data_IF_896154208234
#
_entry.id   IF_896154208234
#
_cell.length_a   1.000
_cell.length_b   1.000
_cell.length_c   1.000
_cell.angle_alpha   90.00
_cell.angle_beta   90.00
_cell.angle_gamma   90.00
#
_symmetry.space_group_name_H-M   'P 1'
#
loop_
_entity.id
_entity.type
_entity.pdbx_description
1 polymer ?
#
# COMPACT_ATOMS: atom_id res chain seq x y z
N UNK A 1 34.71 -11.77 -41.28
CA UNK A 1 33.70 -12.03 -40.84
C UNK A 1 33.41 -11.91 -39.25
N UNK A 2 33.45 -11.15 -38.55
CA UNK A 2 33.17 -10.78 -36.80
C UNK A 2 31.51 -11.42 -36.36
N UNK A 3 31.76 -12.52 -35.98
CA UNK A 3 30.81 -13.23 -35.22
C UNK A 3 30.54 -12.55 -34.12
N UNK A 4 28.88 -11.72 -34.12
CA UNK A 4 28.23 -11.03 -33.61
C UNK A 4 27.18 -11.60 -32.43
N UNK A 5 27.91 -12.31 -31.09
CA UNK A 5 27.40 -12.92 -29.89
C UNK A 5 26.82 -11.82 -29.33
N UNK A 6 25.52 -11.81 -29.32
CA UNK A 6 24.54 -10.33 -29.26
C UNK A 6 24.29 -10.99 -27.81
N UNK A 7 25.56 -10.88 -26.31
CA UNK A 7 25.32 -11.26 -25.19
C UNK A 7 23.75 -10.80 -24.60
N UNK A 8 23.04 -11.72 -24.40
CA UNK A 8 21.91 -11.49 -23.38
C UNK A 8 22.33 -11.33 -22.18
N UNK A 9 22.45 -9.87 -21.90
CA UNK A 9 22.41 -9.34 -20.38
C UNK A 9 21.80 -10.13 -19.65
N UNK A 10 22.18 -11.10 -19.01
CA UNK A 10 20.99 -11.82 -17.38
C UNK A 10 20.83 -10.82 -16.84
N UNK A 11 19.31 -10.71 -16.63
CA UNK A 11 18.73 -9.68 -15.95
C UNK A 11 19.36 -9.27 -14.84
N UNK A 12 19.32 -8.13 -14.58
CA UNK A 12 20.54 -7.50 -13.58
C UNK A 12 19.13 -8.38 -12.17
N UNK A 13 20.11 -9.08 -11.20
CA UNK A 13 19.36 -9.19 -9.84
C UNK A 13 18.49 -8.15 -8.72
N UNK A 14 19.01 -6.57 -9.35
CA UNK A 14 18.16 -5.48 -8.55
C UNK A 14 17.09 -5.56 -8.57
N UNK A 15 17.28 -4.82 -10.37
CA UNK A 15 16.16 -4.91 -11.25
C UNK A 15 14.90 -6.10 -10.79
N UNK A 16 15.24 -7.48 -10.90
CA UNK A 16 14.15 -8.54 -10.58
C UNK A 16 13.53 -8.12 -9.29
N UNK A 17 14.25 -8.02 -8.15
CA UNK A 17 13.67 -8.00 -6.87
C UNK A 17 12.39 -6.79 -6.61
N UNK A 18 12.90 -5.65 -7.69
CA UNK A 18 12.06 -4.70 -7.24
C UNK A 18 11.19 -4.88 -8.02
N UNK A 19 10.97 -5.71 -9.63
CA UNK A 19 10.26 -6.23 -10.34
C UNK A 19 8.62 -7.25 -9.55
N UNK A 20 9.65 -7.78 -8.50
CA UNK A 20 8.82 -8.89 -7.68
C UNK A 20 7.97 -8.24 -6.43
N UNK A 21 8.30 -6.35 -5.99
CA UNK A 21 7.47 -6.32 -5.48
C UNK A 21 6.23 -5.36 -5.62
N UNK A 22 6.44 -5.14 -7.18
CA UNK A 22 5.81 -4.27 -8.59
C UNK A 22 5.03 -5.56 -9.76
N UNK A 23 4.34 -6.56 -8.92
CA UNK A 23 3.76 -7.46 -10.22
C UNK A 23 3.04 -6.70 -11.49
N UNK A 24 3.43 -7.24 -12.51
CA UNK A 24 2.58 -6.43 -13.77
C UNK A 24 0.83 -7.30 -13.99
N UNK A 25 0.31 -5.79 -14.10
CA UNK A 25 -0.90 -5.66 -13.33
C UNK A 25 -1.72 -5.50 -11.81
N UNK A 26 -0.79 -5.59 -11.35
CA UNK A 26 -1.14 -5.08 -9.91
C UNK A 26 -1.82 -3.77 -10.06
N UNK A 27 -2.35 -3.25 -9.10
CA UNK A 27 -3.19 -2.09 -8.85
C UNK A 27 -2.18 -1.34 -8.64
N UNK A 28 -0.73 -1.39 -7.94
CA UNK A 28 0.16 -0.39 -7.81
C UNK A 28 1.21 -0.19 -9.20
N UNK A 29 1.02 -1.18 -10.11
CA UNK A 29 1.70 -1.25 -11.46
C UNK A 29 0.93 -0.59 -12.17
N UNK A 30 -0.54 -0.71 -12.37
CA UNK A 30 -1.12 0.36 -13.29
C UNK A 30 -1.25 1.18 -12.90
N UNK A 31 -1.36 2.16 -11.20
CA UNK A 31 -1.10 3.44 -11.38
C UNK A 31 0.59 3.71 -11.21
N UNK A 32 1.29 3.02 -11.68
CA UNK A 32 2.68 3.78 -11.63
C UNK A 32 3.08 4.00 -13.00
N UNK A 33 2.60 2.79 -13.72
CA UNK A 33 2.16 3.35 -15.32
C UNK A 33 2.10 4.82 -15.86
N UNK A 34 1.09 5.61 -14.99
CA UNK A 34 1.03 6.70 -15.47
C UNK A 34 1.98 8.30 -14.93
N UNK A 35 3.04 7.44 -13.97
CA UNK A 35 3.98 8.54 -13.94
C UNK A 35 5.07 9.06 -14.75
N UNK A 36 5.93 9.69 -14.80
CA UNK A 36 7.47 9.70 -15.47
C UNK A 36 8.59 8.50 -15.90
N UNK A 37 8.76 8.42 -16.44
CA UNK A 37 9.78 6.93 -16.37
C UNK A 37 10.94 6.69 -15.14
N UNK A 38 11.55 8.27 -14.86
CA UNK A 38 12.24 8.43 -13.79
C UNK A 38 11.63 7.92 -12.61
N UNK A 39 10.77 8.92 -12.49
CA UNK A 39 9.30 8.95 -10.91
C UNK A 39 9.06 7.11 -10.59
N UNK A 40 9.25 6.29 -11.96
CA UNK A 40 8.14 5.19 -12.15
C UNK A 40 8.97 4.24 -10.74
N UNK A 41 10.55 4.43 -11.68
CA UNK A 41 11.67 3.06 -10.54
C UNK A 41 11.51 3.98 -9.00
N UNK A 42 11.72 4.89 -8.71
CA UNK A 42 11.74 5.18 -7.33
C UNK A 42 10.33 4.68 -7.06
N UNK A 43 9.07 4.94 -7.08
CA UNK A 43 8.18 4.88 -6.95
C UNK A 43 8.07 2.85 -6.51
N UNK A 44 8.58 2.17 -7.84
CA UNK A 44 8.49 1.19 -8.06
C UNK A 44 9.53 0.32 -6.65
N UNK A 45 10.50 1.04 -6.17
CA UNK A 45 11.50 0.64 -5.11
C UNK A 45 10.97 0.77 -4.17
N UNK A 46 10.01 1.91 -3.89
CA UNK A 46 8.53 1.87 -2.51
C UNK A 46 8.23 0.79 -2.52
N UNK A 47 7.49 0.66 -3.22
CA UNK A 47 6.50 -0.47 -3.48
C UNK A 47 7.36 -1.58 -2.74
N UNK A 48 8.49 -2.14 -3.98
CA UNK A 48 9.48 -3.38 -3.67
C UNK A 48 9.30 -3.50 -2.12
N UNK A 49 9.90 -2.34 -1.38
CA UNK A 49 10.33 -2.24 0.43
C UNK A 49 9.18 -2.55 0.97
N UNK A 50 7.47 -1.62 0.16
CA UNK A 50 6.49 -2.62 1.14
C UNK A 50 5.98 -3.98 0.66
N UNK A 51 6.34 -4.66 -0.40
CA UNK A 51 6.08 -5.58 -0.46
C UNK A 51 7.00 -6.47 0.36
N UNK A 52 8.45 -6.28 0.39
CA UNK A 52 9.39 -6.96 1.18
C UNK A 52 9.03 -7.31 2.60
N UNK A 53 8.29 -6.07 3.28
CA UNK A 53 7.77 -6.32 4.46
C UNK A 53 6.92 -6.41 4.89
N UNK A 54 5.40 -6.75 4.18
CA UNK A 54 4.68 -7.57 3.92
C UNK A 54 4.73 -9.35 4.28
N UNK A 55 5.77 -9.39 3.01
CA UNK A 55 5.91 -11.01 3.03
C UNK A 55 6.82 -11.61 3.95
N UNK A 56 7.64 -10.06 4.85
CA UNK A 56 8.39 -10.82 6.12
C UNK A 56 7.07 -11.33 7.13
N UNK A 57 5.92 -10.19 7.00
CA UNK A 57 5.15 -10.79 7.85
C UNK A 57 4.39 -12.27 8.21
N UNK A 58 4.03 -12.26 6.67
CA UNK A 58 3.87 -13.59 6.13
C UNK A 58 4.55 -14.20 6.30
N UNK A 59 5.84 -14.78 6.70
CA UNK A 59 6.12 -15.58 7.09
C UNK A 59 5.81 -16.55 8.25
N UNK A 60 6.17 -17.86 7.82
CA UNK A 60 5.56 -19.33 8.74
C UNK A 60 6.77 -19.20 10.15
N UNK A 61 7.74 -18.56 10.00
CA UNK A 61 8.71 -18.63 11.22
C UNK A 61 8.37 -17.23 11.65
N UNK A 62 8.20 -17.32 12.90
CA UNK A 62 8.05 -16.19 13.63
C UNK A 62 9.34 -15.24 14.10
N UNK A 63 10.09 -16.50 14.65
CA UNK A 63 11.79 -16.47 15.00
C UNK A 63 12.56 -15.23 13.61
N UNK A 64 12.24 -16.05 12.34
CA UNK A 64 13.09 -16.25 11.50
C UNK A 64 12.60 -14.51 10.27
N UNK A 65 11.09 -14.00 11.20
CA UNK A 65 10.20 -12.90 10.48
C UNK A 65 11.13 -11.59 11.56
N UNK A 66 10.92 -11.88 12.99
CA UNK A 66 11.88 -10.74 13.74
C UNK A 66 13.09 -10.35 13.53
N UNK A 67 14.38 -11.69 12.93
CA UNK A 67 15.60 -11.54 12.75
C UNK A 67 15.74 -10.98 11.02
N UNK A 68 14.05 -10.99 10.36
CA UNK A 68 14.65 -10.47 8.95
C UNK A 68 14.11 -8.67 9.14
N UNK A 69 13.51 -8.36 10.24
CA UNK A 69 13.01 -6.94 10.55
C UNK A 69 14.36 -5.87 10.89
N UNK A 70 15.04 -6.87 12.05
CA UNK A 70 16.26 -6.60 12.92
C UNK A 70 17.07 -6.00 11.66
N UNK A 71 17.43 -7.06 10.69
CA UNK A 71 18.24 -6.93 9.54
C UNK A 71 17.52 -5.79 8.88
N UNK A 72 16.59 -5.54 8.49
CA UNK A 72 16.08 -4.45 7.57
C UNK A 72 16.26 -2.78 8.27
N UNK A 73 16.31 -2.81 9.82
CA UNK A 73 16.59 -1.65 9.98
C UNK A 73 18.26 -1.57 10.14
N UNK A 74 19.24 -2.15 9.99
CA UNK A 74 20.19 -1.75 10.00
C UNK A 74 20.73 -1.74 8.54
N UNK A 75 19.51 -2.30 7.43
CA UNK A 75 19.78 -1.90 6.32
C UNK A 75 19.61 -0.27 5.36
N UNK A 76 18.41 -0.04 6.87
CA UNK A 76 17.73 1.26 6.02
C UNK A 76 18.90 2.30 6.95
N UNK A 77 19.75 2.00 8.13
CA UNK A 77 20.15 2.83 8.73
C UNK A 77 21.21 3.03 7.83
N UNK A 78 21.82 1.65 6.73
CA UNK A 78 22.75 1.58 5.84
C UNK A 78 22.59 2.96 4.48
N UNK A 79 21.21 2.81 3.90
CA UNK A 79 20.49 3.42 3.15
C UNK A 79 20.60 4.89 3.50
N UNK A 80 19.82 5.07 4.98
CA UNK A 80 20.16 6.85 5.05
C UNK A 80 21.52 7.26 5.39
N UNK A 81 22.59 6.30 5.38
CA UNK A 81 24.17 6.71 4.98
C UNK A 81 24.68 6.53 4.13
N UNK A 82 24.06 6.57 2.84
CA UNK A 82 24.45 6.11 1.70
C UNK A 82 25.09 5.16 1.29
N UNK A 83 24.86 3.80 1.78
CA UNK A 83 25.80 2.49 1.68
C UNK A 83 24.70 1.48 1.77
N UNK A 84 23.94 1.40 1.16
CA UNK A 84 22.82 -0.13 1.05
C UNK A 84 23.80 -0.82 0.33
N UNK A 85 23.29 -2.32 0.95
CA UNK A 85 23.89 -3.45 -0.09
C UNK A 85 22.49 -3.70 -0.23
N UNK A 86 21.51 -4.35 0.15
CA UNK A 86 20.47 -4.68 -0.65
C UNK A 86 19.95 -3.89 -1.80
N UNK A 87 19.38 -4.58 -3.02
CA UNK A 87 19.20 -4.49 -4.08
C UNK A 87 17.76 -3.57 -4.21
N UNK A 88 16.78 -3.44 -2.93
CA UNK A 88 16.21 -2.64 -3.07
C UNK A 88 16.04 -1.81 -2.21
N UNK A 89 17.25 -1.32 -1.58
CA UNK A 89 17.33 -0.57 -0.84
C UNK A 89 18.66 0.40 -1.38
N UNK A 90 19.13 0.03 -2.32
CA UNK A 90 20.00 0.58 -3.60
C UNK A 90 19.26 1.05 -4.62
N UNK A 91 17.98 0.76 -5.10
CA UNK A 91 16.86 0.82 -5.77
C UNK A 91 16.23 2.41 -4.33
N UNK A 92 16.40 2.56 -3.79
CA UNK A 92 15.75 3.42 -3.21
C UNK A 92 16.88 4.85 -2.96
N UNK A 93 17.92 4.15 -3.09
CA UNK A 93 19.05 5.15 -3.18
C UNK A 93 18.84 6.62 -3.62
N UNK A 94 18.77 6.95 -5.08
CA UNK A 94 18.39 7.86 -5.56
C UNK A 94 17.34 8.94 -4.88
N UNK A 95 16.45 8.26 -4.10
CA UNK A 95 15.46 9.54 -3.27
C UNK A 95 16.20 10.36 -2.55
N UNK A 96 17.51 9.56 -1.92
CA UNK A 96 18.28 10.28 -1.11
C UNK A 96 18.33 11.65 -1.22
N UNK A 97 18.41 12.50 -0.40
CA UNK A 97 18.60 14.29 -0.04
C UNK A 97 17.73 14.73 -0.98
N UNK A 98 16.60 14.22 -1.87
CA UNK A 98 15.67 14.84 -2.66
C UNK A 98 14.70 15.42 -1.55
N UNK A 99 14.44 16.72 -2.01
CA UNK A 99 13.36 17.99 -1.08
C UNK A 99 11.80 16.79 -0.56
N UNK A 100 11.47 17.14 0.84
CA UNK A 100 10.92 16.20 1.25
C UNK A 100 10.45 15.28 1.41
N UNK A 101 11.62 14.09 0.92
CA UNK A 101 11.75 12.55 1.14
C UNK A 101 12.56 12.47 1.76
N UNK A 102 11.91 11.89 3.47
CA UNK A 102 12.91 11.35 4.29
C UNK A 102 12.86 10.10 4.48
N UNK A 103 13.74 9.69 4.19
CA UNK A 103 13.92 8.12 4.03
C UNK A 103 13.99 7.10 5.32
N UNK A 104 14.25 8.17 6.30
CA UNK A 104 13.98 7.89 7.82
C UNK A 104 12.59 6.99 8.60
N UNK A 105 12.08 7.67 7.35
CA UNK A 105 10.16 7.25 7.29
C UNK A 105 9.94 5.37 7.25
N UNK A 106 10.95 4.75 6.42
CA UNK A 106 10.64 3.39 6.42
C UNK A 106 10.84 2.81 7.30
N UNK A 107 11.65 3.40 8.58
CA UNK A 107 11.43 2.44 9.70
C UNK A 107 10.06 2.61 10.42
N UNK A 108 9.31 3.16 9.75
CA UNK A 108 7.57 3.30 10.76
C UNK A 108 7.32 1.92 9.98
N UNK A 109 7.57 1.53 8.46
CA UNK A 109 6.72 0.57 8.19
C UNK A 109 7.74 -1.35 8.66
N UNK A 110 8.89 -0.78 9.19
CA UNK A 110 9.10 -2.08 10.15
C UNK A 110 8.90 -1.62 11.73
N UNK A 111 8.12 -0.93 12.54
CA UNK A 111 7.41 -0.72 13.18
C UNK A 111 6.06 -1.67 13.22
N UNK A 112 5.31 -1.10 11.74
CA UNK A 112 4.14 -1.78 11.64
C UNK A 112 4.17 -3.10 11.63
N UNK A 113 4.83 -3.39 10.71
CA UNK A 113 5.51 -5.15 10.71
C UNK A 113 5.47 -5.64 12.02
N UNK A 114 5.95 -4.81 13.19
CA UNK A 114 6.22 -5.59 14.20
C UNK A 114 4.63 -5.83 15.01
N UNK A 115 4.26 -5.16 14.94
CA UNK A 115 2.39 -4.57 15.37
C UNK A 115 1.84 -5.90 14.61
N UNK A 116 2.28 -5.66 13.43
CA UNK A 116 1.49 -7.08 12.69
C UNK A 116 1.64 -8.49 13.11
N UNK A 117 3.31 -8.78 13.57
CA UNK A 117 3.82 -9.64 14.31
C UNK A 117 3.01 -10.14 15.64
N UNK A 118 2.78 -8.81 16.05
CA UNK A 118 2.51 -8.90 17.32
C UNK A 118 0.89 -9.64 17.73
N UNK A 119 0.54 -9.56 16.37
CA UNK A 119 -0.84 -9.96 16.81
C UNK A 119 -1.96 -8.17 17.56
N UNK A 120 -1.54 -6.98 17.19
CA UNK A 120 -1.74 -6.06 18.20
C UNK A 120 -3.48 -5.84 18.03
N UNK A 121 -4.44 -5.47 18.81
CA UNK A 121 -5.50 -5.23 18.77
C UNK A 121 -5.76 -3.80 19.06
N UNK A 122 -6.84 -2.89 18.44
CA UNK A 122 -6.88 -1.68 18.22
C UNK A 122 -8.16 -0.97 19.38
N UNK A 123 -8.02 -0.29 20.13
CA UNK A 123 -9.15 -0.26 20.83
C UNK A 123 -10.13 0.58 20.29
N UNK A 124 -9.54 1.90 19.44
CA UNK A 124 -9.98 2.42 18.89
C UNK A 124 -9.75 3.07 17.48
N UNK A 125 -10.55 3.82 16.41
CA UNK A 125 -10.16 3.92 15.08
C UNK A 125 -8.99 5.19 14.91
N UNK A 126 -8.64 5.85 16.28
CA UNK A 126 -7.30 6.60 16.24
C UNK A 126 -6.21 5.68 16.62
N UNK A 127 -6.20 4.58 17.37
CA UNK A 127 -4.96 3.91 17.17
C UNK A 127 -4.88 3.01 16.02
N UNK A 128 -5.78 2.64 15.38
CA UNK A 128 -5.85 1.90 14.05
C UNK A 128 -5.45 2.78 13.03
N UNK A 129 -5.56 4.26 12.92
CA UNK A 129 -4.97 5.56 12.15
C UNK A 129 -3.76 5.65 11.74
N UNK A 130 -3.36 5.39 13.82
CA UNK A 130 -1.66 5.53 14.02
C UNK A 130 -0.87 4.23 13.19
N UNK A 131 -1.21 2.94 13.25
CA UNK A 131 -0.87 2.00 12.35
C UNK A 131 -0.55 2.23 11.08
N UNK A 132 -1.88 2.78 10.52
CA UNK A 132 -2.34 2.71 9.25
C UNK A 132 -1.48 3.96 8.46
N UNK A 133 -1.08 4.81 9.41
CA UNK A 133 -0.03 6.23 8.64
C UNK A 133 1.56 5.04 8.94
N UNK A 134 2.05 4.60 9.80
CA UNK A 134 3.01 3.90 9.64
C UNK A 134 3.57 2.93 8.49
N UNK A 135 2.11 2.00 8.27
CA UNK A 135 2.22 1.09 7.91
C UNK A 135 2.33 1.68 5.57
N UNK A 136 1.03 1.74 4.96
CA UNK A 136 0.74 2.75 3.94
C UNK A 136 0.88 4.03 3.58
N UNK A 137 0.58 5.10 5.31
CA UNK A 137 0.69 6.34 5.15
C UNK A 137 2.15 6.42 4.45
N UNK A 138 3.29 5.82 5.60
CA UNK A 138 4.59 6.38 5.13
C UNK A 138 5.29 6.44 3.41
N UNK A 139 4.76 4.81 3.10
CA UNK A 139 4.90 4.90 1.65
C UNK A 139 4.22 5.67 0.82
N UNK A 140 2.92 6.13 0.79
CA UNK A 140 2.22 6.94 0.19
C UNK A 140 3.16 8.37 0.39
N UNK A 141 3.14 9.00 1.92
CA UNK A 141 3.86 10.11 2.22
C UNK A 141 5.60 10.12 0.93
N UNK A 142 6.08 9.08 0.73
CA UNK A 142 7.48 9.04 0.29
C UNK A 142 7.16 9.01 -0.70
N UNK A 143 6.25 8.53 -1.73
CA UNK A 143 5.52 8.48 -3.13
C UNK A 143 5.23 9.89 -3.23
N UNK A 144 4.33 10.47 -2.71
CA UNK A 144 3.99 11.87 -3.26
C UNK A 144 5.13 13.14 -2.78
N UNK A 145 6.07 12.87 -2.27
CA UNK A 145 7.44 13.58 -2.12
C UNK A 145 8.57 13.52 -3.60
N UNK A 146 8.40 12.06 -4.00
CA UNK A 146 8.86 11.83 -4.79
C UNK A 146 8.56 12.66 -6.06
N UNK A 147 6.91 12.76 -5.99
CA UNK A 147 6.01 13.22 -7.01
C UNK A 147 6.11 14.89 -7.17
N UNK A 148 6.10 15.57 -6.22
CA UNK A 148 6.23 16.60 -6.15
C UNK A 148 7.73 17.22 -6.67
N UNK A 149 8.80 16.52 -6.39
CA UNK A 149 10.23 16.80 -6.79
C UNK A 149 10.93 17.99 -6.32
N UNK A 150 11.45 18.80 -7.06
CA UNK A 150 11.55 20.01 -6.05
C UNK A 150 11.44 21.46 -5.83
N UNK A 151 10.03 21.19 -6.31
CA UNK A 151 9.16 21.99 -5.66
C UNK A 151 8.72 21.72 -4.42
N UNK A 152 8.47 20.42 -3.87
CA UNK A 152 8.40 20.22 -2.58
C UNK A 152 6.89 19.66 -2.73
N UNK A 153 6.73 19.45 -1.57
CA UNK A 153 5.62 18.25 -0.84
C UNK A 153 4.71 19.51 -0.17
N UNK A 154 3.48 20.47 -1.07
CA UNK A 154 2.20 20.62 -0.38
C UNK A 154 1.93 20.39 0.46
N UNK A 155 1.07 20.89 1.76
CA UNK A 155 0.27 20.19 2.90
C UNK A 155 -1.11 19.26 2.66
N UNK A 156 -1.12 19.97 1.07
CA UNK A 156 -2.66 19.46 0.68
C UNK A 156 -2.20 18.04 -0.16
N UNK A 157 -0.74 17.65 -0.24
CA UNK A 157 -0.59 16.55 -0.64
C UNK A 157 -0.15 15.95 0.56
N UNK A 158 0.56 16.39 0.88
CA UNK A 158 0.56 15.39 2.35
C UNK A 158 -0.32 14.57 2.55
N UNK A 159 -1.40 15.67 3.36
CA UNK A 159 -2.76 15.19 3.85
C UNK A 159 -2.93 14.24 2.76
N UNK A 160 -3.23 14.10 1.59
CA UNK A 160 -3.65 13.14 0.75
C UNK A 160 -3.19 11.85 0.74
N UNK A 161 -2.00 11.79 0.49
CA UNK A 161 -0.95 10.84 1.07
C UNK A 161 -1.09 10.08 1.74
N UNK A 162 -1.61 10.68 2.80
CA UNK A 162 -1.61 10.19 4.60
C UNK A 162 -3.18 9.17 4.82
N UNK A 163 -4.00 9.83 3.92
CA UNK A 163 -5.23 9.86 4.06
C UNK A 163 -5.05 8.37 3.26
N UNK A 164 -4.62 8.36 1.92
CA UNK A 164 -4.95 7.39 0.44
C UNK A 164 -3.85 6.39 0.68
N UNK A 165 -3.04 6.20 1.88
CA UNK A 165 -2.25 4.94 2.15
C UNK A 165 -3.29 4.11 3.20
N UNK A 166 -3.92 5.46 4.25
CA UNK A 166 -4.63 4.70 5.30
C UNK A 166 -5.86 3.85 4.93
N UNK A 167 -6.56 4.27 3.46
CA UNK A 167 -7.94 4.29 2.78
C UNK A 167 -7.30 2.46 1.88
N UNK A 168 -6.35 3.17 1.76
CA UNK A 168 -5.67 1.90 0.95
C UNK A 168 -5.32 0.90 1.28
N UNK A 169 -4.56 0.50 2.81
CA UNK A 169 -4.68 -0.32 3.54
C UNK A 169 -5.54 -0.82 4.26
N UNK A 170 -6.51 -0.17 4.70
CA UNK A 170 -7.93 -0.75 4.76
C UNK A 170 -8.94 -1.21 4.29
N UNK A 171 -8.77 -1.04 2.70
CA UNK A 171 -9.78 -1.74 1.37
C UNK A 171 -8.48 -2.95 1.70
N UNK A 172 -7.33 -2.97 1.63
CA UNK A 172 -6.67 -4.39 1.75
C UNK A 172 -6.75 -5.16 2.84
N UNK A 173 -7.48 -4.50 4.38
CA UNK A 173 -7.74 -5.48 5.08
C UNK A 173 -9.12 -6.20 4.91
N UNK A 174 -10.12 -5.53 4.36
CA UNK A 174 -11.26 -5.72 4.28
C UNK A 174 -11.30 -7.09 3.00
N UNK A 175 -10.41 -7.17 2.22
CA UNK A 175 -10.35 -8.14 1.34
C UNK A 175 -9.54 -9.25 1.59
N UNK A 176 -8.65 -8.99 2.62
CA UNK A 176 -7.64 -10.03 3.60
C UNK A 176 -8.59 -10.20 4.53
N UNK A 177 -10.00 -9.90 4.85
CA UNK A 177 -10.48 -10.58 6.42
C UNK A 177 -10.56 -11.12 7.19
N UNK A 178 -10.65 -12.35 6.12
CA UNK A 178 -10.96 -14.02 6.47
C UNK A 178 -9.49 -14.58 6.37
N UNK A 179 -8.69 -14.37 5.71
CA UNK A 179 -7.20 -14.91 5.89
C UNK A 179 -6.84 -14.29 6.88
N UNK A 180 -6.53 -12.98 7.73
CA UNK A 180 -5.87 -12.34 8.87
C UNK A 180 -6.74 -12.73 9.83
N UNK A 181 -7.61 -12.80 9.90
CA UNK A 181 -8.35 -13.73 11.24
C UNK A 181 -8.10 -14.86 11.36
N UNK A 182 -8.06 -15.85 10.40
CA UNK A 182 -7.46 -16.96 10.58
C UNK A 182 -5.82 -17.19 11.03
N UNK A 183 -5.46 -16.00 10.77
CA UNK A 183 -3.94 -15.76 10.93
C UNK A 183 -3.98 -15.08 12.64
N UNK A 184 -5.18 -15.06 13.09
CA UNK A 184 -5.43 -14.27 14.75
C UNK A 184 -5.22 -12.70 14.39
N UNK A 185 -5.53 -12.12 13.22
CA UNK A 185 -4.86 -10.45 12.92
C UNK A 185 -6.73 -9.91 13.22
N UNK A 186 -7.28 -9.03 13.88
CA UNK A 186 -8.39 -8.57 13.88
C UNK A 186 -7.90 -7.07 13.77
N UNK A 187 -8.22 -6.23 12.80
CA UNK A 187 -7.76 -4.53 12.38
C UNK A 187 -9.40 -3.93 12.83
N UNK A 188 -10.36 -4.49 13.19
CA UNK A 188 -11.61 -3.66 13.42
C UNK A 188 -11.46 -3.30 14.79
N UNK A 189 -11.33 -1.72 15.34
CA UNK A 189 -11.45 -1.19 16.66
C UNK A 189 -12.46 -1.94 17.53
N UNK A 190 -12.43 -2.20 18.77
CA UNK A 190 -12.81 -3.07 19.96
C UNK A 190 -14.22 -2.19 19.75
N UNK A 191 -13.86 -0.61 20.27
CA UNK A 191 -14.76 0.11 20.51
C UNK A 191 -16.15 0.09 19.98
N UNK A 192 -15.46 0.02 18.26
CA UNK A 192 -16.50 -0.18 16.85
C UNK A 192 -17.31 -1.30 17.15
N UNK A 193 -16.95 -2.64 17.89
CA UNK A 193 -17.11 -4.15 17.41
C UNK A 193 -18.49 -4.27 18.49
N UNK A 194 -18.01 -3.50 20.11
CA UNK A 194 -19.03 -3.14 21.06
C UNK A 194 -20.13 -2.11 20.62
N UNK A 195 -19.83 -1.25 20.24
CA UNK A 195 -20.91 -0.36 20.05
C UNK A 195 -21.77 -0.96 18.87
N UNK A 196 -21.47 -1.79 17.75
CA UNK A 196 -22.24 -2.68 16.88
C UNK A 196 -23.14 -4.01 17.84
N UNK A 197 -22.66 -4.17 18.80
CA UNK A 197 -23.28 -5.45 19.53
C UNK A 197 -22.47 -6.66 18.78
N UNK A 198 -20.71 -6.41 18.46
CA UNK A 198 -20.64 -7.58 18.05
C UNK A 198 -19.16 -7.96 19.25
N UNK A 199 -19.36 -9.26 19.82
CA UNK A 199 -17.97 -9.84 20.45
C UNK A 199 -16.78 -10.18 19.55
N UNK A 200 -15.86 -9.54 19.76
CA UNK A 200 -14.59 -9.54 19.03
C UNK A 200 -14.33 -10.76 19.11
N UNK A 201 -14.26 -11.37 19.92
CA UNK A 201 -13.57 -12.92 19.67
C UNK A 201 -14.83 -13.89 18.74
N UNK A 202 -15.76 -13.27 18.74
CA UNK A 202 -16.96 -13.95 17.88
C UNK A 202 -16.59 -13.65 16.26
N UNK A 203 -16.36 -12.18 16.39
CA UNK A 203 -16.13 -11.55 15.28
C UNK A 203 -14.37 -11.99 14.33
N UNK A 204 -13.66 -12.28 15.70
CA UNK A 204 -12.15 -13.43 14.92
C UNK A 204 -12.66 -14.53 14.36
N UNK A 205 -13.59 -15.32 14.67
CA UNK A 205 -14.18 -16.55 14.30
C UNK A 205 -14.37 -16.70 13.00
N UNK A 206 -15.42 -15.94 13.00
CA UNK A 206 -16.70 -15.55 11.66
C UNK A 206 -17.12 -13.97 11.62
N UNK A 207 -17.48 -13.88 10.51
CA UNK A 207 -18.51 -12.55 10.08
C UNK A 207 -19.67 -12.98 9.42
N UNK A 208 -19.70 -13.92 9.45
CA UNK A 208 -21.01 -14.39 8.53
C UNK A 208 -22.82 -14.18 9.22
N UNK A 209 -22.50 -13.73 10.59
CA UNK A 209 -23.87 -13.48 11.14
C UNK A 209 -24.42 -11.79 10.63
N UNK A 210 -25.39 -11.49 10.34
CA UNK A 210 -26.42 -10.57 9.79
C UNK A 210 -25.44 -9.10 10.29
N UNK A 211 -24.89 -9.10 11.76
CA UNK A 211 -25.02 -8.13 12.58
C UNK A 211 -23.17 -7.89 11.68
N UNK A 212 -22.45 -8.61 11.80
CA UNK A 212 -20.70 -8.60 11.24
C UNK A 212 -20.87 -8.24 9.76
N UNK A 213 -21.54 -8.94 9.01
CA UNK A 213 -21.92 -8.57 7.48
C UNK A 213 -22.36 -7.01 7.47
N UNK A 214 -23.29 -6.46 8.34
CA UNK A 214 -23.83 -4.93 8.13
C UNK A 214 -21.99 -4.01 8.34
N UNK A 215 -22.03 -4.58 9.83
CA UNK A 215 -20.58 -3.78 10.09
C UNK A 215 -19.59 -3.73 9.10
N UNK A 216 -19.18 -4.51 8.25
CA UNK A 216 -18.36 -4.95 7.28
C UNK A 216 -18.57 -3.81 6.13
N UNK A 217 -19.89 -4.24 5.70
CA UNK A 217 -20.78 -3.10 4.91
C UNK A 217 -20.60 -1.62 5.24
N UNK A 218 -20.60 -1.19 6.16
CA UNK A 218 -21.10 -0.09 6.76
C UNK A 218 -18.98 0.35 6.75
N UNK A 219 -18.25 -0.38 6.64
CA UNK A 219 -17.06 0.35 7.13
C UNK A 219 -16.76 -0.13 5.86
N UNK A 220 -16.95 -0.45 4.61
CA UNK A 220 -16.90 -1.05 3.10
C UNK A 220 -17.32 0.76 2.96
N UNK A 221 -18.38 1.12 3.01
CA UNK A 221 -19.38 2.46 2.69
C UNK A 221 -18.41 3.61 2.67
N UNK A 222 -17.89 3.61 4.39
CA UNK A 222 -17.25 4.54 4.52
C UNK A 222 -15.43 4.59 3.61
N UNK A 223 -15.18 3.70 3.37
CA UNK A 223 -13.88 3.86 2.74
C UNK A 223 -14.16 3.81 1.14
N UNK A 224 -15.46 3.77 0.89
CA UNK A 224 -15.71 4.21 -0.68
C UNK A 224 -15.68 5.90 -0.66
N UNK A 225 -16.35 6.17 0.24
CA UNK A 225 -16.61 8.05 0.21
C UNK A 225 -15.09 8.57 0.84
N UNK A 226 -14.46 7.90 1.24
CA UNK A 226 -13.26 8.31 1.67
C UNK A 226 -12.44 8.55 0.41
N UNK A 227 -12.50 7.13 -0.45
CA UNK A 227 -11.57 7.25 -1.52
C UNK A 227 -12.26 8.45 -3.03
N UNK A 228 -13.28 8.69 -2.70
CA UNK A 228 -14.33 9.37 -3.76
C UNK A 228 -14.05 11.19 -3.51
N UNK A 229 -13.74 11.28 -2.09
CA UNK A 229 -13.66 12.82 -1.53
C UNK A 229 -11.95 13.03 -1.60
N UNK A 230 -11.01 11.96 -1.77
CA UNK A 230 -9.55 12.48 -2.05
C UNK A 230 -9.20 13.61 -2.84
N UNK A 231 -9.52 13.74 -4.14
CA UNK A 231 -9.59 14.62 -4.82
C UNK A 231 -9.61 15.87 -4.88
N UNK A 232 -10.43 16.18 -4.16
CA UNK A 232 -10.87 17.58 -3.19
C UNK A 232 -10.26 18.18 -2.50
N UNK A 233 -9.72 17.03 -1.72
CA UNK A 233 -8.01 17.55 -0.88
C UNK A 233 -7.01 18.41 -2.11
N UNK A 234 -6.44 17.79 -2.37
CA UNK A 234 -5.86 18.38 -3.61
C UNK A 234 -6.04 20.02 -4.28
N UNK A 235 -7.72 20.16 -4.65
CA UNK A 235 -8.13 21.44 -4.94
C UNK A 235 -7.50 21.66 -6.30
N UNK A 236 -6.39 22.29 -6.57
CA UNK A 236 -5.96 22.57 -7.29
C UNK A 236 -5.41 21.63 -8.80
N UNK A 237 -5.86 21.95 -10.19
CA UNK A 237 -5.51 21.05 -10.94
C UNK A 237 -4.30 20.40 -11.61
N UNK A 238 -3.28 21.20 -11.03
CA UNK A 238 -2.24 21.02 -11.18
C UNK A 238 -1.57 20.43 -10.08
N UNK A 239 -2.15 20.63 -9.29
CA UNK A 239 -1.28 19.25 -7.52
C UNK A 239 -2.37 18.09 -8.18
N UNK A 240 -3.81 17.65 -8.57
CA UNK A 240 -4.49 16.94 -8.81
C UNK A 240 -3.12 16.21 -10.15
N UNK A 241 -2.69 16.98 -11.14
CA UNK A 241 -1.65 16.30 -12.13
C UNK A 241 -0.86 15.55 -11.44
N UNK A 242 0.39 16.68 -10.83
CA UNK A 242 1.12 15.85 -9.79
C UNK A 242 1.35 14.45 -9.22
N UNK A 243 0.10 14.88 -8.65
CA UNK A 243 -0.47 13.09 -7.92
C UNK A 243 -1.47 12.44 -8.15
N UNK A 244 -1.40 12.40 -9.90
CA UNK A 244 -2.02 12.06 -10.63
C UNK A 244 -2.30 9.99 -10.45
N UNK A 245 -1.00 9.46 -9.97
CA UNK A 245 -0.46 8.36 -9.60
C UNK A 245 -1.52 7.64 -8.38
N UNK A 246 -1.38 8.73 -7.47
CA UNK A 246 -2.52 8.16 -6.29
C UNK A 246 -4.08 8.11 -6.11
N UNK A 247 -4.18 9.28 -7.35
CA UNK A 247 -5.81 9.28 -7.87
C UNK A 247 -6.09 8.03 -8.38
N UNK A 248 -5.02 7.37 -9.26
CA UNK A 248 -5.36 6.13 -10.29
C UNK A 248 -5.48 5.47 -9.38
N UNK A 249 -4.57 5.19 -8.12
CA UNK A 249 -4.53 4.34 -7.13
C UNK A 249 -5.87 3.84 -6.05
N UNK A 250 -6.58 5.36 -5.78
CA UNK A 250 -7.67 5.77 -5.48
C UNK A 250 -9.13 5.08 -6.04
N UNK A 251 -8.88 5.81 -7.67
CA UNK A 251 -10.03 4.88 -8.26
C UNK A 251 -9.94 3.31 -8.65
N UNK A 252 -9.33 2.52 -8.07
CA UNK A 252 -8.75 1.26 -8.77
C UNK A 252 -9.17 0.63 -7.36
N UNK A 253 -8.87 0.99 -6.01
CA UNK A 253 -9.21 0.54 -5.24
C UNK A 253 -10.68 0.86 -4.48
N UNK A 254 -11.65 1.92 -5.29
CA UNK A 254 -12.78 2.18 -4.93
C UNK A 254 -13.61 1.40 -6.05
N UNK A 255 -12.97 1.14 -6.98
CA UNK A 255 -13.98 -0.11 -8.13
C UNK A 255 -13.33 -1.83 -7.46
N UNK A 256 -12.43 -2.19 -6.86
CA UNK A 256 -12.34 -3.13 -5.97
C UNK A 256 -13.12 -3.17 -4.68
N UNK A 257 -13.66 -1.91 -3.81
CA UNK A 257 -14.42 -2.14 -3.10
C UNK A 257 -16.17 -2.14 -3.31
N UNK A 258 -16.13 -2.31 -4.41
CA UNK A 258 -17.51 -1.88 -5.33
C UNK A 258 -17.69 -3.51 -5.60
N UNK A 259 -16.45 -4.37 -5.85
CA UNK A 259 -16.45 -5.71 -5.99
C UNK A 259 -16.76 -6.49 -4.69
N UNK A 260 -16.12 -6.03 -3.83
CA UNK A 260 -15.99 -7.01 -2.30
C UNK A 260 -17.81 -6.76 -1.93
N UNK A 261 -18.36 -5.35 -2.33
CA UNK A 261 -19.68 -5.67 -1.95
C UNK A 261 -20.67 -5.95 -2.67
N UNK A 262 -20.51 -6.56 -3.83
CA UNK A 262 -21.00 -7.13 -4.55
C UNK A 262 -21.39 -8.85 -4.22
N UNK A 263 -23.10 -9.20 -4.12
CA UNK A 263 -23.49 -10.53 -3.77
C UNK A 263 -22.58 -11.94 -4.06
N UNK A 264 -22.57 -12.11 -3.08
CA UNK A 264 -21.64 -13.38 -3.23
C UNK A 264 -22.16 -14.51 -3.91
N UNK A 265 -22.95 -14.45 -4.98
CA UNK A 265 -23.54 -16.04 -5.97
C UNK A 265 -22.69 -15.97 -6.62
N UNK A 266 -20.99 -16.08 -6.67
CA UNK A 266 -20.33 -15.82 -7.16
C UNK A 266 -18.81 -15.75 -6.44
N UNK A 267 -19.01 -16.78 -5.26
CA UNK A 267 -17.33 -17.05 -4.85
C UNK A 267 -16.33 -17.42 -5.36
N UNK A 268 -15.46 -16.79 -4.65
CA UNK A 268 -13.98 -17.29 -4.64
C UNK A 268 -13.26 -16.78 -5.86
N UNK A 269 -13.39 -16.90 -7.43
CA UNK A 269 -12.31 -16.02 -8.38
C UNK A 269 -12.72 -15.15 -8.58
N UNK A 270 -13.54 -13.98 -7.80
CA UNK A 270 -14.26 -12.85 -8.52
C UNK A 270 -14.23 -12.06 -7.35
N UNK A 271 -13.53 -11.62 -6.32
CA UNK A 271 -13.03 -10.86 -5.70
C UNK A 271 -12.26 -9.84 -5.97
N UNK A 272 -11.38 -10.21 -7.24
CA UNK A 272 -10.09 -9.47 -7.84
C UNK A 272 -10.94 -8.67 -9.46
N UNK A 273 -10.45 -7.82 -9.21
CA UNK A 273 -11.20 -6.97 -10.80
C UNK A 273 -10.38 -7.16 -11.95
N UNK A 274 -11.55 -7.88 -12.92
CA UNK A 274 -11.17 -8.44 -14.29
C UNK A 274 -9.83 -7.12 -14.76
N UNK A 275 -9.12 -8.03 -15.75
CA UNK A 275 -7.56 -7.05 -16.27
C UNK A 275 -8.60 -5.46 -17.03
N UNK A 276 -9.58 -5.71 -17.73
CA UNK A 276 -10.16 -5.19 -18.44
C UNK A 276 -10.31 -4.00 -17.69
N UNK A 277 -11.12 -3.92 -16.85
CA UNK A 277 -11.97 -3.24 -15.59
C UNK A 277 -10.64 -2.59 -14.98
N UNK A 278 -9.49 -3.38 -14.58
CA UNK A 278 -8.10 -2.31 -13.70
C UNK A 278 -7.78 -1.15 -15.30
N UNK A 279 -7.82 -1.43 -16.05
CA UNK A 279 -6.73 -0.72 -17.06
C UNK A 279 -7.52 0.26 -17.84
N UNK A 280 -9.14 0.21 -17.44
CA UNK A 280 -9.54 0.63 -18.08
C UNK A 280 -10.30 1.63 -17.04
N UNK A 281 -10.05 1.62 -15.75
CA UNK A 281 -10.56 2.42 -14.69
C UNK A 281 -9.10 3.18 -14.80
N UNK A 282 -7.88 2.49 -14.51
CA UNK A 282 -6.86 3.55 -14.56
C UNK A 282 -6.48 4.62 -15.47
N UNK A 283 -6.81 4.07 -16.81
CA UNK A 283 -6.23 5.24 -18.02
C UNK A 283 -7.91 5.92 -17.91
N UNK A 284 -9.01 6.01 -17.94
CA UNK A 284 -9.53 6.81 -17.75
C UNK A 284 -9.57 7.85 -16.19
N UNK A 285 -9.48 7.60 -15.44
CA UNK A 285 -8.58 8.35 -14.23
C UNK A 285 -7.53 9.02 -14.87
N UNK A 286 -6.79 8.58 -15.61
CA UNK A 286 -5.12 9.42 -15.55
C UNK A 286 -5.19 10.45 -16.55
N UNK A 287 -6.28 10.26 -17.47
CA UNK A 287 -6.97 11.37 -18.20
C UNK A 287 -7.55 12.35 -17.78
N UNK A 288 -8.12 11.91 -16.41
CA UNK A 288 -9.28 13.31 -15.97
C UNK A 288 -8.34 14.46 -15.25
N UNK A 289 -7.12 13.70 -14.78
CA UNK A 289 -6.15 14.54 -13.86
C UNK A 289 -4.95 14.33 -15.04
N UNK A 290 -4.59 14.23 -16.07
CA UNK A 290 -3.36 14.56 -16.99
C UNK A 290 -3.14 15.87 -17.28
#
# INVERSE_FOLDING_TARGET
MPDGTVRHDAPDPAANRVREGVQPGSLRFLAALFSGSTQRSSLEAVYAFEAEVRRIVASASHDAAHARLQWWRGELDRLVAGRPSHPIAQALLPLRGRRDVDLGLLHEMLVAADLDLARMTYVSWQELAAYLFRSAGTAQTLIAATLAGDRGLTRAEREFARRLGATVRQTEMLFNLERDRACGRVYAPLQALESAGIDPTAFQRSSSDAVATAFVAGWQARLRRELESLPEILGEPSLRSAQRHGLVLAALHARWLDRLAAPAATADRRKELGPLTRLWTAWRTALRHG
#
